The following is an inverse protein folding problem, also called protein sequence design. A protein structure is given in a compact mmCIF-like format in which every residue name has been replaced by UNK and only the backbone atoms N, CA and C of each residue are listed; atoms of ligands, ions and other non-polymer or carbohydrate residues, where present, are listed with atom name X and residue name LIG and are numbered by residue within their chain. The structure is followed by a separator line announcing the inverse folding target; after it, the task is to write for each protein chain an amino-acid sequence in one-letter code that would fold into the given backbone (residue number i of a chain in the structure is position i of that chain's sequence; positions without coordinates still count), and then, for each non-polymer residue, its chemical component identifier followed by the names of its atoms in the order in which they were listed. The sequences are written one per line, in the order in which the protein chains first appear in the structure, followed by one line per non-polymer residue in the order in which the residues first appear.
data_IF_189603669601
#
_entry.id   IF_189603669601
#
_cell.length_a   1.000
_cell.length_b   1.000
_cell.length_c   1.000
_cell.angle_alpha   90.00
_cell.angle_beta   90.00
_cell.angle_gamma   90.00
#
_symmetry.space_group_name_H-M   'P 1'
#
loop_
_entity.id
_entity.type
_entity.pdbx_description
1 polymer ?
#
# COMPACT_ATOMS: atom_id res chain seq x y z
N UNK A 1 12.47 10.65 -27.80
CA UNK A 1 11.94 11.27 -27.30
C UNK A 1 11.23 10.47 -25.81
N UNK A 2 12.04 11.77 -25.07
CA UNK A 2 12.22 11.14 -23.52
C UNK A 2 10.53 11.09 -22.82
N UNK A 3 10.30 9.85 -22.52
CA UNK A 3 8.54 9.95 -21.72
C UNK A 3 9.04 10.64 -20.54
N UNK A 4 8.15 11.73 -20.15
CA UNK A 4 8.57 12.88 -19.32
C UNK A 4 8.82 12.56 -17.95
N UNK A 5 9.51 13.28 -17.54
CA UNK A 5 9.71 13.85 -16.32
C UNK A 5 8.82 13.99 -15.45
N UNK A 6 8.00 13.23 -14.93
CA UNK A 6 6.36 13.61 -14.06
C UNK A 6 7.22 14.58 -13.03
N UNK A 7 6.35 15.85 -12.82
CA UNK A 7 7.01 16.29 -11.67
C UNK A 7 6.52 16.05 -10.57
N UNK A 8 7.55 15.39 -10.16
CA UNK A 8 6.96 15.36 -8.24
C UNK A 8 6.28 16.52 -7.28
N UNK A 9 5.65 16.80 -7.06
CA UNK A 9 4.69 17.72 -6.18
C UNK A 9 5.39 16.92 -5.34
N UNK A 10 6.37 17.88 -4.59
CA UNK A 10 6.91 17.87 -3.70
C UNK A 10 6.05 18.27 -1.96
N UNK A 11 5.48 17.24 -1.66
CA UNK A 11 4.57 17.81 -0.31
C UNK A 11 5.76 17.83 0.79
N UNK A 12 5.66 19.20 1.02
CA UNK A 12 6.59 19.64 2.37
C UNK A 12 6.52 19.01 3.37
N UNK A 13 7.23 17.51 3.64
CA UNK A 13 7.00 17.37 5.48
C UNK A 13 7.94 17.94 6.10
N UNK A 14 7.62 18.30 7.28
CA UNK A 14 8.61 18.89 8.62
C UNK A 14 9.23 17.63 8.79
N UNK A 15 10.66 18.50 8.70
CA UNK A 15 11.77 17.28 9.09
C UNK A 15 11.73 16.63 10.71
N UNK A 16 10.72 17.06 11.37
CA UNK A 16 10.17 16.40 12.97
C UNK A 16 9.38 15.38 12.50
N UNK A 17 8.71 15.05 11.23
CA UNK A 17 7.78 13.89 10.96
C UNK A 17 8.38 13.33 10.03
N UNK A 18 9.68 13.48 9.55
CA UNK A 18 10.38 12.21 8.79
C UNK A 18 11.23 11.34 9.57
N UNK A 19 11.12 9.95 9.16
CA UNK A 19 11.76 9.23 10.06
C UNK A 19 13.49 9.11 9.47
N UNK A 20 14.19 9.94 8.26
CA UNK A 20 15.28 9.94 7.83
C UNK A 20 15.90 11.17 7.67
N UNK A 21 15.00 12.25 7.57
CA UNK A 21 15.89 13.27 7.03
C UNK A 21 15.94 13.98 5.94
N UNK A 22 15.40 12.86 4.96
CA UNK A 22 15.39 13.10 3.41
C UNK A 22 14.25 13.49 3.04
N UNK A 23 14.34 14.48 1.94
CA UNK A 23 12.94 14.34 1.22
C UNK A 23 12.11 13.11 1.27
N UNK A 24 11.39 12.96 1.86
CA UNK A 24 10.19 11.57 2.12
C UNK A 24 9.42 11.54 0.69
N UNK A 25 9.87 10.32 -0.16
CA UNK A 25 9.30 9.97 -1.35
C UNK A 25 8.25 9.14 -0.59
N UNK A 26 7.10 10.09 -0.92
CA UNK A 26 5.68 9.52 -0.51
C UNK A 26 5.50 9.59 -1.66
N UNK A 27 5.08 7.83 -1.63
CA UNK A 27 4.23 6.94 -2.57
C UNK A 27 3.24 7.32 -3.08
N UNK A 28 3.39 7.89 -4.69
CA UNK A 28 2.03 8.44 -5.07
C UNK A 28 1.29 7.25 -5.65
N UNK A 29 0.43 6.43 -5.14
CA UNK A 29 -0.61 5.74 -5.99
C UNK A 29 -0.93 5.87 -7.01
N UNK A 30 -1.50 7.55 -7.05
CA UNK A 30 -2.16 7.44 -8.84
C UNK A 30 -0.81 7.78 -9.52
N UNK A 31 -0.06 8.40 -8.86
CA UNK A 31 1.44 8.85 -10.13
C UNK A 31 1.60 7.52 -10.67
N UNK A 32 1.90 6.23 -9.93
CA UNK A 32 2.36 5.00 -10.12
C UNK A 32 1.44 4.17 -11.40
N UNK A 33 -0.36 4.31 -11.05
CA UNK A 33 -0.92 3.86 -11.71
C UNK A 33 -1.14 4.43 -12.99
N UNK A 34 -0.74 5.73 -13.25
CA UNK A 34 -0.35 7.09 -14.29
C UNK A 34 0.74 5.97 -15.19
N UNK A 35 1.20 5.92 -14.57
CA UNK A 35 2.92 5.31 -15.21
C UNK A 35 2.56 4.10 -15.95
N UNK A 36 2.34 2.79 -15.15
CA UNK A 36 2.28 1.97 -15.44
C UNK A 36 0.93 1.53 -16.75
N UNK A 37 -0.26 2.34 -16.61
CA UNK A 37 -1.56 2.67 -17.36
C UNK A 37 -0.69 3.36 -19.19
N UNK A 38 0.24 4.39 -18.98
CA UNK A 38 1.57 4.81 -19.79
C UNK A 38 2.40 3.51 -20.35
N UNK A 39 2.48 2.70 -20.27
CA UNK A 39 3.19 1.46 -20.03
C UNK A 39 2.56 0.32 -21.02
N UNK A 40 0.85 0.29 -20.90
CA UNK A 40 -0.13 -0.20 -21.87
C UNK A 40 0.30 -2.15 -20.71
N UNK A 41 0.32 -2.17 -19.46
CA UNK A 41 0.59 -2.89 -19.03
C UNK A 41 -0.88 -4.03 -19.01
N UNK A 42 -0.44 -5.41 -19.15
CA UNK A 42 -1.72 -6.22 -18.76
C UNK A 42 -2.28 -6.86 -17.93
N UNK A 43 -1.56 -6.57 -16.71
CA UNK A 43 -1.51 -7.06 -15.41
C UNK A 43 -0.65 -6.36 -14.21
N UNK A 44 -1.31 -5.28 -13.20
CA UNK A 44 -0.51 -5.46 -12.22
C UNK A 44 -0.53 -5.87 -11.48
N UNK A 45 0.64 -6.73 -10.69
CA UNK A 45 0.65 -7.20 -9.16
C UNK A 45 1.29 -6.12 -7.94
N UNK A 46 0.34 -5.92 -6.95
CA UNK A 46 0.78 -5.33 -5.79
C UNK A 46 1.12 -5.64 -4.61
N UNK A 47 2.56 -5.49 -4.26
CA UNK A 47 3.34 -6.03 -3.49
C UNK A 47 3.66 -5.51 -2.22
N UNK A 48 3.12 -5.88 -0.63
CA UNK A 48 3.54 -5.03 0.53
C UNK A 48 2.91 -3.83 0.34
N UNK A 49 2.42 -3.20 0.21
CA UNK A 49 1.04 -1.67 -0.33
C UNK A 49 0.56 -1.95 1.44
N UNK A 50 0.48 -0.38 1.61
CA UNK A 50 -0.79 -0.66 2.82
C UNK A 50 -2.01 -0.22 2.08
N UNK A 51 -3.20 -0.83 2.77
CA UNK A 51 -4.07 -1.03 2.10
C UNK A 51 -4.73 0.64 1.70
N UNK A 52 -4.62 1.78 2.18
CA UNK A 52 -4.74 2.87 1.77
C UNK A 52 -4.12 3.47 0.26
N UNK A 53 -3.02 2.61 -0.29
CA UNK A 53 -2.69 2.58 -1.42
C UNK A 53 -2.70 1.87 -2.53
N UNK A 54 -3.22 0.52 -2.31
CA UNK A 54 -3.84 -0.37 -2.85
C UNK A 54 -4.71 0.59 -3.26
N UNK A 55 -6.27 0.85 -2.35
CA UNK A 55 -7.28 1.32 -3.44
C UNK A 55 -7.02 2.42 -3.95
N UNK A 56 -6.14 3.43 -3.80
CA UNK A 56 -5.92 4.37 -4.91
C UNK A 56 -5.28 3.78 -5.80
N UNK A 57 -4.14 3.08 -5.98
CA UNK A 57 -3.49 2.56 -6.97
C UNK A 57 -4.66 1.25 -7.76
N UNK A 58 -5.39 1.00 -7.17
CA UNK A 58 -6.41 -0.02 -8.14
C UNK A 58 -7.25 0.87 -8.41
N UNK A 59 -8.27 1.47 -8.02
CA UNK A 59 -9.02 2.66 -8.66
C UNK A 59 -8.15 3.64 -9.78
N UNK A 60 -7.01 3.18 -9.91
CA UNK A 60 -6.47 4.59 -11.17
C UNK A 60 -5.86 3.80 -12.15
N UNK A 61 -6.04 2.58 -11.65
CA UNK A 61 -4.99 1.12 -12.81
C UNK A 61 -6.01 1.09 -14.16
N UNK A 62 -5.68 1.35 -15.38
CA UNK A 62 -6.52 0.69 -16.67
C UNK A 62 -6.53 -0.83 -16.42
N UNK A 63 -5.39 -1.35 -16.27
CA UNK A 63 -4.77 -3.14 -16.73
C UNK A 63 -5.70 -3.38 -14.93
N UNK A 64 -6.10 -4.80 -15.21
CA UNK A 64 -6.46 -5.31 -14.04
C UNK A 64 -5.52 -5.15 -13.18
N UNK A 65 -5.57 -5.34 -11.55
CA UNK A 65 -4.54 -5.31 -10.54
C UNK A 65 -5.05 -6.10 -9.67
N UNK A 66 -3.80 -6.98 -8.74
CA UNK A 66 -4.41 -7.67 -7.85
C UNK A 66 -3.48 -8.11 -7.06
N UNK A 67 -3.27 -8.05 -5.69
CA UNK A 67 -2.82 -8.17 -4.70
C UNK A 67 -2.05 -9.74 -4.39
N UNK A 68 -0.63 -9.61 -4.68
CA UNK A 68 -0.01 -10.81 -4.49
C UNK A 68 0.43 -11.21 -2.92
N UNK A 69 0.89 -10.08 -2.45
CA UNK A 69 1.53 -9.74 -0.68
C UNK A 69 0.51 -8.35 0.20
N UNK A 70 -0.27 -8.75 1.05
CA UNK A 70 -0.90 -7.45 1.98
C UNK A 70 0.37 -7.29 2.70
N UNK A 71 0.76 -6.18 2.92
CA UNK A 71 1.12 -5.37 3.97
C UNK A 71 0.69 -5.78 5.55
N UNK A 72 1.17 -6.16 5.97
CA UNK A 72 1.49 -6.76 7.77
C UNK A 72 2.66 -6.73 8.12
N UNK A 73 2.85 -5.51 8.78
CA UNK A 73 3.58 -5.42 9.79
C UNK A 73 3.70 -6.71 11.17
N UNK A 74 2.40 -6.67 11.82
CA UNK A 74 2.43 -7.20 13.06
C UNK A 74 2.42 -8.72 12.93
N UNK A 75 1.27 -9.04 11.72
CA UNK A 75 1.68 -10.63 11.41
C UNK A 75 2.84 -11.24 10.30
N UNK A 76 3.63 -10.36 9.81
CA UNK A 76 4.58 -10.85 8.71
C UNK A 76 4.36 -11.36 7.57
N UNK A 77 2.82 -9.82 6.66
CA UNK A 77 2.26 -10.30 5.60
C UNK A 77 0.99 -11.68 5.79
N UNK A 78 0.66 -12.23 7.10
CA UNK A 78 -0.63 -12.79 7.54
C UNK A 78 -1.78 -12.15 7.81
N UNK A 79 -2.49 -11.43 7.48
CA UNK A 79 -3.47 -10.74 8.73
C UNK A 79 -4.41 -11.79 9.08
N UNK A 80 -4.83 -12.42 8.15
CA UNK A 80 -5.62 -13.44 8.37
C UNK A 80 -5.49 -14.55 9.73
N UNK A 81 -4.15 -14.40 10.00
CA UNK A 81 -4.02 -15.29 11.13
C UNK A 81 -4.80 -14.28 12.59
N UNK A 82 -4.60 -13.06 12.52
CA UNK A 82 -5.31 -12.39 13.55
C UNK A 82 -7.20 -12.70 13.61
N UNK A 83 -7.82 -12.85 12.35
CA UNK A 83 -9.10 -13.90 12.32
C UNK A 83 -9.00 -14.96 13.25
N UNK A 84 -7.81 -15.64 12.54
CA UNK A 84 -8.24 -17.08 13.22
C UNK A 84 -8.24 -17.59 14.74
N UNK A 85 -7.21 -16.46 15.03
CA UNK A 85 -6.02 -16.88 16.55
C UNK A 85 -7.33 -16.34 17.66
N UNK A 86 -7.55 -17.22 18.33
CA UNK A 86 -8.17 -16.80 19.74
C UNK A 86 -7.84 -15.81 21.50
N UNK A 87 -6.43 -16.08 20.83
CA UNK A 87 -5.38 -15.12 21.42
C UNK A 87 -5.90 -13.83 21.25
N UNK A 88 -5.84 -13.64 19.83
CA UNK A 88 -5.58 -12.33 19.31
C UNK A 88 -6.82 -11.33 19.87
N UNK A 89 -8.24 -12.32 19.30
CA UNK A 89 -9.67 -12.08 19.41
C UNK A 89 -10.00 -11.69 20.59
N UNK A 90 -9.46 -12.34 22.05
CA UNK A 90 -9.35 -12.01 22.68
C UNK A 90 -8.91 -11.29 24.39
N UNK A 91 -7.70 -11.30 23.26
CA UNK A 91 -7.13 -10.02 24.17
C UNK A 91 -6.57 -8.84 23.43
N UNK A 92 -6.50 -8.44 22.40
CA UNK A 92 -6.55 -7.54 21.71
C UNK A 92 -7.68 -7.03 21.36
N UNK A 93 -8.91 -7.67 20.58
CA UNK A 93 -10.34 -6.59 20.17
C UNK A 93 -11.38 -7.44 21.29
N UNK A 94 -11.01 -7.55 22.83
CA UNK A 94 -11.94 -8.62 23.67
C UNK A 94 -13.33 -8.78 22.94
N UNK A 95 -13.27 -9.61 21.90
CA UNK A 95 -14.18 -10.24 21.37
C UNK A 95 -14.91 -11.77 21.85
N UNK A 96 -15.67 -11.69 22.42
CA UNK A 96 -16.55 -12.98 22.92
C UNK A 96 -15.67 -14.38 22.63
N UNK A 97 -14.83 -14.80 23.29
CA UNK A 97 -14.58 -15.92 22.59
C UNK A 97 -15.71 -17.34 22.30
N UNK A 98 -15.50 -17.46 20.95
CA UNK A 98 -16.22 -18.64 20.55
C UNK A 98 -15.99 -19.92 21.12
N UNK A 99 -16.63 -19.95 22.04
CA UNK A 99 -16.26 -21.37 22.91
C UNK A 99 -16.89 -22.78 22.13
#
# INVERSE_FOLDING_TARGET
MHPGIFEEKKVFIPDADTFTGADEVSCNPIGQASYLNAMNTDLNLVVGLCIGHDINFMEYSKAPSTVLIVKDRVTTHNPAAVIYSRYYKKYLFELPGID
#
